data_IF_202755919530
#
_entry.id   IF_202755919530
#
_cell.length_a   1.000
_cell.length_b   1.000
_cell.length_c   1.000
_cell.angle_alpha   90.00
_cell.angle_beta   90.00
_cell.angle_gamma   90.00
#
_symmetry.space_group_name_H-M   'P 1'
#
loop_
_entity.id
_entity.type
_entity.pdbx_description
1 polymer ?
#
# COMPACT_ATOMS: atom_id res chain seq x y z
N UNK A 1 -24.94 -8.03 -11.24
CA UNK A 1 -24.55 -7.97 -11.41
C UNK A 1 -22.84 -7.13 -11.53
N UNK A 2 -22.72 -6.87 -11.30
CA UNK A 2 -22.21 -6.09 -11.50
C UNK A 2 -21.07 -6.30 -12.35
N UNK A 3 -20.80 -5.78 -12.89
CA UNK A 3 -19.73 -5.77 -13.95
C UNK A 3 -18.80 -5.10 -13.51
N UNK A 4 -18.17 -4.95 -12.13
CA UNK A 4 -17.66 -4.29 -11.94
C UNK A 4 -16.14 -4.93 -12.59
N UNK A 5 -15.45 -4.55 -13.06
CA UNK A 5 -13.94 -4.65 -13.57
C UNK A 5 -13.12 -4.93 -12.10
N UNK A 6 -12.50 -6.58 -12.25
CA UNK A 6 -11.39 -6.54 -10.98
C UNK A 6 -10.31 -5.97 -11.27
N UNK A 7 -9.83 -4.88 -10.85
CA UNK A 7 -8.51 -4.16 -11.03
C UNK A 7 -7.67 -5.13 -10.50
N UNK A 8 -6.21 -5.53 -11.30
CA UNK A 8 -5.31 -6.18 -10.89
C UNK A 8 -4.19 -5.36 -11.08
N UNK A 9 -3.34 -5.09 -10.93
CA UNK A 9 -1.91 -4.37 -10.53
C UNK A 9 -0.86 -5.41 -11.15
N UNK A 10 -0.18 -5.10 -12.10
CA UNK A 10 0.75 -5.60 -12.33
C UNK A 10 1.02 -6.69 -12.73
N UNK A 11 -0.34 -6.95 -13.32
CA UNK A 11 -1.03 -8.78 -13.38
C UNK A 11 -0.67 -9.37 -12.21
N UNK A 12 -0.51 -8.79 -11.08
CA UNK A 12 -0.53 -10.40 -10.15
C UNK A 12 -0.89 -9.10 -8.64
N UNK A 13 -1.42 -8.33 -8.60
CA UNK A 13 -2.36 -8.17 -6.94
C UNK A 13 -3.42 -7.50 -7.53
N UNK A 14 -4.82 -8.34 -7.54
CA UNK A 14 -5.63 -8.57 -7.19
C UNK A 14 -6.33 -7.71 -6.26
N UNK A 15 -6.75 -6.60 -6.62
CA UNK A 15 -7.80 -5.73 -5.40
C UNK A 15 -9.06 -6.43 -5.06
N UNK A 16 -9.47 -6.55 -3.54
CA UNK A 16 -10.70 -6.86 -3.31
C UNK A 16 -11.40 -6.00 -2.69
N UNK A 17 -10.63 -4.88 -1.47
CA UNK A 17 -11.62 -3.97 -1.44
C UNK A 17 -10.92 -2.89 -0.51
N UNK A 18 -11.38 -1.86 -0.69
CA UNK A 18 -10.62 -0.81 -0.07
C UNK A 18 -11.21 -0.73 1.39
N UNK A 19 -9.77 -1.08 2.27
CA UNK A 19 -10.09 -1.10 3.42
C UNK A 19 -10.13 0.08 4.44
N UNK A 20 -9.11 1.39 3.73
CA UNK A 20 -8.66 2.30 4.52
C UNK A 20 -8.61 4.06 3.19
N UNK A 21 -8.45 5.02 4.30
CA UNK A 21 -8.40 6.14 3.03
C UNK A 21 -7.76 7.40 4.04
N UNK A 22 -6.65 7.69 3.34
CA UNK A 22 -5.99 8.70 4.30
C UNK A 22 -6.35 10.11 3.71
N UNK A 23 -5.28 11.40 3.06
CA UNK A 23 -5.06 12.48 2.87
C UNK A 23 -4.48 12.07 1.93
N UNK A 24 -3.48 11.35 2.09
CA UNK A 24 -2.64 11.56 0.43
C UNK A 24 -3.16 10.02 -0.79
N UNK A 25 -3.33 8.52 0.51
CA UNK A 25 -3.46 7.60 -0.17
C UNK A 25 -4.81 6.84 -0.03
N UNK A 26 -5.45 5.61 -0.26
CA UNK A 26 -5.83 4.74 0.29
C UNK A 26 -5.52 3.28 0.45
N UNK A 27 -5.82 2.30 1.47
CA UNK A 27 -5.20 1.16 1.62
C UNK A 27 -6.45 0.13 0.82
N UNK A 28 -6.28 -0.74 0.10
CA UNK A 28 -6.66 -2.22 -0.08
C UNK A 28 -6.20 -3.30 0.27
N UNK A 29 -7.16 -4.25 0.14
CA UNK A 29 -7.07 -5.84 0.90
C UNK A 29 -6.85 -5.90 -0.42
N UNK A 30 -5.52 -7.05 -0.59
CA UNK A 30 -5.92 -7.53 -2.00
C UNK A 30 -4.91 -9.02 -1.90
N UNK A 31 -4.76 -9.49 -2.85
CA UNK A 31 -4.30 -10.89 -3.19
C UNK A 31 -3.16 -10.82 -4.08
N UNK A 32 -2.28 -11.43 -3.65
CA UNK A 32 -1.19 -11.50 -4.83
C UNK A 32 -0.95 -12.83 -5.35
N UNK A 33 -1.58 -12.72 -6.51
CA UNK A 33 -1.85 -14.09 -7.19
C UNK A 33 -0.21 -14.78 -7.33
N UNK A 34 0.75 -14.39 -7.32
CA UNK A 34 1.67 -15.46 -7.74
C UNK A 34 1.94 -16.33 -6.23
N UNK A 35 2.42 -15.89 -5.35
CA UNK A 35 2.54 -16.06 -3.91
C UNK A 35 1.65 -16.64 -2.77
N UNK A 36 0.14 -16.85 -3.59
CA UNK A 36 -1.21 -16.81 -3.37
C UNK A 36 -1.35 -16.73 -2.03
N UNK A 37 -1.20 -14.78 -1.47
CA UNK A 37 -1.49 -14.73 -0.22
C UNK A 37 -1.88 -13.45 -0.29
N UNK A 38 -2.59 -13.62 0.94
CA UNK A 38 -2.91 -11.65 0.92
C UNK A 38 -2.52 -10.69 1.39
N UNK A 39 -2.27 -9.23 1.23
CA UNK A 39 -1.68 -8.44 0.98
C UNK A 39 -2.50 -6.86 1.61
N UNK A 40 -1.58 -6.25 1.68
CA UNK A 40 -2.47 -4.52 1.73
C UNK A 40 -1.60 -4.01 0.87
N UNK A 41 -1.77 -2.74 0.12
CA UNK A 41 -1.85 -2.43 -1.03
C UNK A 41 -2.22 -0.55 -1.08
N UNK A 42 -1.13 0.02 -0.57
CA UNK A 42 -1.01 1.65 -0.29
C UNK A 42 -1.09 1.96 -2.09
N UNK A 43 -2.42 3.03 -2.05
CA UNK A 43 -2.36 3.40 -3.36
C UNK A 43 -2.23 4.83 -3.12
N UNK A 44 -1.15 5.94 -4.17
CA UNK A 44 -1.31 7.15 -3.69
C UNK A 44 -2.63 7.79 -4.84
N UNK A 45 -3.47 9.01 -4.53
CA UNK A 45 -3.94 8.94 -5.17
C UNK A 45 -3.78 10.06 -6.59
N UNK A 46 -4.21 9.50 -7.32
CA UNK A 46 -3.85 10.08 -8.61
C UNK A 46 -3.17 11.77 -8.98
N UNK A 47 -4.04 12.35 -8.09
CA UNK A 47 -3.70 13.84 -8.06
C UNK A 47 -2.63 14.20 -7.98
N UNK A 48 -2.31 13.11 -6.72
CA UNK A 48 -0.82 13.54 -6.06
C UNK A 48 0.18 12.79 -7.07
N UNK A 49 -0.09 12.51 -7.56
CA UNK A 49 1.39 11.26 -9.05
C UNK A 49 1.70 12.52 -9.69
N UNK A 50 0.94 13.52 -10.16
CA UNK A 50 1.84 14.72 -10.94
C UNK A 50 2.91 15.53 -10.35
N UNK A 51 2.77 15.64 -9.04
CA UNK A 51 3.55 16.66 -8.07
C UNK A 51 4.79 15.12 -7.47
N UNK A 52 6.04 15.73 -7.50
CA UNK A 52 7.40 15.21 -7.44
C UNK A 52 7.72 14.97 -6.33
N UNK A 53 7.04 15.93 -5.76
CA UNK A 53 7.30 15.95 -3.67
C UNK A 53 6.24 14.91 -2.96
N UNK A 54 5.58 15.02 -3.94
CA UNK A 54 4.49 13.73 -3.34
C UNK A 54 5.16 12.41 -3.71
N UNK A 55 5.73 12.50 -4.69
CA UNK A 55 5.69 11.11 -5.02
C UNK A 55 7.18 10.45 -4.38
N UNK A 56 7.63 11.49 -4.07
CA UNK A 56 9.23 11.25 -3.73
C UNK A 56 9.19 11.02 -2.01
N UNK A 57 7.77 11.56 -1.13
CA UNK A 57 7.57 11.45 0.32
C UNK A 57 6.75 9.75 0.12
N UNK A 58 5.94 9.84 -0.88
CA UNK A 58 5.22 8.50 -0.70
C UNK A 58 6.37 7.24 -1.13
N UNK A 59 7.37 7.35 -2.02
CA UNK A 59 8.24 6.34 -2.15
C UNK A 59 9.78 6.29 -0.89
N UNK A 60 10.07 7.46 -0.23
CA UNK A 60 10.56 7.98 1.02
C UNK A 60 10.16 7.06 1.90
N UNK A 61 9.29 6.85 1.60
CA UNK A 61 8.33 6.14 3.20
C UNK A 61 8.02 4.77 2.95
N UNK A 62 8.16 4.18 1.64
CA UNK A 62 8.13 3.03 1.53
C UNK A 62 9.59 2.28 1.74
N UNK A 63 10.08 3.19 1.56
CA UNK A 63 11.82 3.02 1.42
C UNK A 63 12.24 2.50 3.22
N UNK A 64 11.47 3.75 3.54
CA UNK A 64 12.05 3.68 4.97
C UNK A 64 11.69 2.21 5.76
N UNK A 65 10.07 1.92 5.60
CA UNK A 65 9.62 0.56 6.00
C UNK A 65 10.75 -0.60 5.84
N UNK A 66 10.88 -0.24 4.87
CA UNK A 66 11.66 -1.38 4.10
C UNK A 66 12.77 -2.12 4.61
N UNK A 67 13.39 -0.63 5.39
CA UNK A 67 15.21 -1.23 5.86
C UNK A 67 14.84 -0.77 7.33
N UNK A 68 13.59 -0.56 8.08
CA UNK A 68 13.93 -0.55 9.51
C UNK A 68 14.24 -2.02 10.12
N UNK A 69 13.27 -2.95 9.78
CA UNK A 69 13.56 -4.27 10.28
C UNK A 69 13.05 -4.76 11.52
N UNK A 70 12.13 -3.77 12.23
CA UNK A 70 11.52 -3.66 13.13
C UNK A 70 10.26 -4.59 13.21
N UNK A 71 10.00 -5.49 14.49
CA UNK A 71 9.45 -6.53 14.39
C UNK A 71 7.83 -6.09 14.54
N UNK A 72 7.22 -5.01 14.50
CA UNK A 72 6.09 -3.97 14.64
C UNK A 72 5.97 -3.13 13.45
N UNK A 73 6.57 -3.35 12.45
CA UNK A 73 6.76 -2.30 11.10
C UNK A 73 6.00 -3.35 9.94
N UNK A 74 5.09 -3.07 9.64
CA UNK A 74 5.35 -3.81 8.23
C UNK A 74 6.07 -3.57 7.35
N UNK A 75 5.92 -5.00 6.38
CA UNK A 75 7.42 -5.51 5.35
C UNK A 75 6.59 -4.54 4.52
N UNK A 76 7.34 -4.09 3.72
CA UNK A 76 6.98 -3.47 2.28
C UNK A 76 7.87 -4.66 1.06
N UNK A 77 6.68 -5.42 0.49
CA UNK A 77 7.33 -6.47 -0.24
C UNK A 77 7.96 -6.05 -2.03
N UNK A 78 6.83 -4.95 -1.82
CA UNK A 78 6.92 -4.31 -3.78
C UNK A 78 6.75 -2.71 -3.65
N UNK A 79 6.81 -1.96 -5.11
CA UNK A 79 6.65 -1.35 -5.28
C UNK A 79 6.26 -1.02 -6.67
N UNK A 80 5.24 -0.01 -7.14
CA UNK A 80 5.31 0.27 -8.59
C UNK A 80 4.23 1.26 -9.21
N UNK A 81 4.69 1.35 -10.53
CA UNK A 81 3.44 2.59 -11.01
C UNK A 81 2.34 1.86 -11.62
N UNK A 82 1.13 2.57 -11.68
CA UNK A 82 0.14 1.87 -12.91
C UNK A 82 -0.78 2.93 -12.54
N UNK A 83 -1.54 2.90 -13.95
CA UNK A 83 -2.69 3.12 -13.93
C UNK A 83 -2.72 4.80 -13.82
N UNK A 84 -1.80 5.37 -13.54
CA UNK A 84 -1.07 7.06 -13.78
C UNK A 84 -0.80 7.41 -12.15
N UNK A 85 -0.77 6.16 -11.37
CA UNK A 85 -0.01 6.50 -9.85
C UNK A 85 0.87 5.19 -9.33
N UNK A 86 1.16 5.33 -8.02
CA UNK A 86 2.10 4.66 -7.67
C UNK A 86 1.27 3.93 -6.48
N UNK A 87 2.12 2.86 -6.21
CA UNK A 87 1.14 1.90 -5.36
C UNK A 87 2.88 1.04 -4.36
N UNK A 88 2.45 0.85 -2.71
CA UNK A 88 3.40 0.03 -2.23
C UNK A 88 2.26 -1.00 -1.61
N UNK A 89 2.83 -2.08 -2.07
CA UNK A 89 2.53 -3.76 -1.46
C UNK A 89 3.57 -4.12 -0.07
N UNK A 90 2.43 -4.01 0.75
CA UNK A 90 3.34 -4.35 2.43
C UNK A 90 2.54 -5.64 2.93
N UNK A 91 2.67 -6.06 3.70
CA UNK A 91 2.82 -7.14 4.48
C UNK A 91 1.12 -6.66 5.46
N UNK A 92 0.18 -7.70 5.18
CA UNK A 92 -0.89 -7.48 5.82
C UNK A 92 -1.17 -8.49 6.90
N UNK A 93 -1.69 -7.96 8.31
CA UNK A 93 -0.92 -8.76 9.23
C UNK A 93 -2.48 -8.23 9.92
N UNK A 94 -3.18 -9.62 10.30
CA UNK A 94 -4.09 -9.52 10.95
C UNK A 94 -4.17 -8.73 12.20
N UNK A 95 -5.40 -7.76 12.77
CA UNK A 95 -4.83 -7.05 13.88
C UNK A 95 -4.27 -5.85 13.65
N UNK A 96 -3.79 -5.77 12.47
CA UNK A 96 -3.18 -4.68 12.32
C UNK A 96 -3.72 -3.53 11.70
N UNK A 97 -4.64 -1.94 12.70
CA UNK A 97 -5.03 -1.16 11.70
C UNK A 97 -4.77 -1.04 10.71
N UNK A 98 -5.79 -0.01 10.06
CA UNK A 98 -5.57 0.54 8.65
C UNK A 98 -5.09 2.10 8.90
N UNK A 99 -5.45 2.97 10.25
CA UNK A 99 -4.78 3.74 10.11
C UNK A 99 -3.26 3.73 10.43
N UNK A 100 -2.99 2.11 10.88
CA UNK A 100 -1.77 2.31 11.11
C UNK A 100 -1.09 2.23 9.58
N UNK A 101 -1.21 1.29 8.92
CA UNK A 101 -0.67 1.45 7.58
C UNK A 101 -1.01 2.77 6.94
N UNK A 102 -1.84 3.29 7.15
CA UNK A 102 -1.83 4.96 6.78
C UNK A 102 -0.99 5.56 6.86
N UNK A 103 -0.86 5.59 8.22
CA UNK A 103 0.53 6.39 8.39
C UNK A 103 1.52 6.43 8.52
N UNK A 104 1.98 4.85 7.81
CA UNK A 104 3.38 4.74 7.96
C UNK A 104 4.65 5.11 8.19
N UNK A 105 4.28 5.55 9.90
CA UNK A 105 5.14 6.36 10.40
C UNK A 105 6.77 5.65 10.84
N UNK A 106 6.82 4.88 10.03
CA UNK A 106 8.18 4.14 10.63
C UNK A 106 8.26 3.75 11.62
N UNK A 107 8.81 3.23 12.81
CA UNK A 107 8.97 2.97 13.59
C UNK A 107 7.90 3.24 14.41
N UNK A 108 7.17 2.04 15.10
CA UNK A 108 5.98 2.45 15.69
C UNK A 108 6.16 3.12 16.80
N UNK A 109 5.68 4.37 17.09
CA UNK A 109 5.16 5.10 17.89
C UNK A 109 4.60 4.45 19.12
N UNK A 110 6.14 4.70 19.95
CA UNK A 110 5.50 4.38 21.27
C UNK A 110 4.15 4.52 22.19
N UNK A 111 3.91 4.03 22.53
CA UNK A 111 2.53 4.45 23.33
C UNK A 111 2.47 4.50 23.88
#
# INVERSE_FOLDING_TARGET
MSNREQVVLNGRYELHRRVGRGGMAEVYLARDRLLDRLVAIKILFPEFATDPSFVARFRREAQAAANLNHPNIVGVYDWGKERGTYYIVMEYVDGQTVSEILRNKGPIEPK
#
